data_IF_853643327221
#
_entry.id   IF_853643327221
#
_cell.length_a   1.000
_cell.length_b   1.000
_cell.length_c   1.000
_cell.angle_alpha   90.00
_cell.angle_beta   90.00
_cell.angle_gamma   90.00
#
_symmetry.space_group_name_H-M   'P 1'
#
loop_
_entity.id
_entity.type
_entity.pdbx_description
1 polymer ?
#
# COMPACT_ATOMS: atom_id res chain seq x y z
N UNK A 1 13.23 -8.14 -28.08
CA UNK A 1 12.03 -8.11 -28.56
C UNK A 1 11.42 -6.62 -28.50
N UNK A 2 10.20 -6.47 -28.86
CA UNK A 2 9.63 -5.09 -29.02
C UNK A 2 8.35 -5.29 -29.29
N UNK A 3 7.66 -4.35 -28.27
CA UNK A 3 5.76 -4.35 -28.31
C UNK A 3 5.33 -4.53 -29.29
N UNK A 4 4.58 -4.66 -29.83
CA UNK A 4 3.81 -4.43 -31.06
C UNK A 4 3.05 -3.21 -31.01
N UNK A 5 2.21 -3.05 -29.98
CA UNK A 5 1.62 -2.21 -29.81
C UNK A 5 2.33 -0.40 -29.49
N UNK A 6 3.35 -0.61 -28.79
CA UNK A 6 3.77 0.43 -27.84
C UNK A 6 5.32 0.95 -28.69
N UNK A 7 5.89 0.06 -29.69
CA UNK A 7 7.02 -0.47 -30.41
C UNK A 7 8.43 0.12 -29.34
N UNK A 8 8.41 -0.22 -27.98
CA UNK A 8 9.28 -0.13 -26.92
C UNK A 8 9.70 -1.55 -26.75
N UNK A 9 11.34 -1.55 -26.51
CA UNK A 9 11.71 -2.73 -26.40
C UNK A 9 11.66 -3.42 -25.16
N UNK A 10 10.97 -4.68 -24.83
CA UNK A 10 10.86 -5.48 -23.55
C UNK A 10 11.17 -6.92 -23.57
N UNK A 11 11.20 -6.91 -22.13
CA UNK A 11 11.50 -8.12 -21.81
C UNK A 11 10.75 -9.67 -22.13
N UNK A 12 9.28 -9.36 -22.12
CA UNK A 12 8.28 -10.45 -22.18
C UNK A 12 7.39 -9.35 -22.71
N UNK A 13 6.31 -10.47 -23.39
CA UNK A 13 4.27 -10.01 -24.12
C UNK A 13 3.76 -10.94 -22.87
N UNK A 14 2.57 -10.19 -22.84
CA UNK A 14 1.57 -10.83 -22.19
C UNK A 14 0.36 -11.00 -22.92
N UNK A 15 -0.57 -11.84 -22.56
CA UNK A 15 -1.72 -12.35 -23.76
C UNK A 15 -2.61 -12.68 -22.80
N UNK A 16 -3.10 -11.60 -21.67
CA UNK A 16 -4.43 -11.73 -20.77
C UNK A 16 -5.66 -12.61 -21.26
N UNK A 17 -6.47 -13.34 -20.48
CA UNK A 17 -7.67 -13.84 -20.91
C UNK A 17 -8.43 -12.83 -21.38
N UNK A 18 -9.31 -13.12 -22.66
CA UNK A 18 -9.56 -12.54 -23.85
C UNK A 18 -8.89 -11.53 -23.98
N UNK A 19 -7.69 -11.38 -24.38
CA UNK A 19 -6.89 -10.52 -25.24
C UNK A 19 -6.29 -11.10 -26.53
N UNK A 20 -6.77 -10.24 -27.38
CA UNK A 20 -6.43 -10.70 -29.27
C UNK A 20 -4.85 -10.77 -29.74
N UNK A 21 -4.38 -9.77 -29.10
CA UNK A 21 -2.51 -9.68 -29.23
C UNK A 21 -1.97 -9.32 -28.15
N UNK A 22 -0.53 -10.04 -28.03
CA UNK A 22 0.64 -9.87 -27.23
C UNK A 22 1.03 -8.46 -27.33
N UNK A 23 0.95 -7.73 -25.97
CA UNK A 23 1.63 -6.71 -25.90
C UNK A 23 1.99 -6.48 -24.34
N UNK A 24 2.85 -4.98 -24.21
CA UNK A 24 3.44 -5.15 -23.11
C UNK A 24 2.70 -4.61 -22.02
N UNK A 25 3.22 -5.13 -20.73
CA UNK A 25 2.43 -5.22 -19.81
C UNK A 25 1.79 -3.43 -19.12
N UNK A 26 2.67 -2.26 -19.79
CA UNK A 26 2.09 -1.12 -19.93
C UNK A 26 0.97 -1.00 -20.26
N UNK A 27 1.02 -1.89 -22.01
CA UNK A 27 -0.10 -1.18 -22.59
C UNK A 27 -1.43 -2.68 -22.05
N UNK A 28 -1.46 -3.53 -21.77
CA UNK A 28 -2.41 -3.89 -20.88
C UNK A 28 -2.87 -3.46 -19.54
N UNK A 29 -2.06 -2.44 -18.81
CA UNK A 29 -2.14 -2.06 -17.54
C UNK A 29 -2.09 -2.90 -16.83
N UNK A 30 -1.31 -3.83 -16.63
CA UNK A 30 -0.92 -4.69 -15.48
C UNK A 30 0.33 -3.96 -14.69
N UNK A 31 -0.65 -4.03 -14.17
CA UNK A 31 0.32 -3.17 -13.07
C UNK A 31 0.05 -4.39 -11.96
N UNK A 32 1.62 -4.31 -10.66
CA UNK A 32 2.03 -5.06 -9.80
C UNK A 32 0.72 -4.73 -8.85
N UNK A 33 0.26 -5.62 -8.00
CA UNK A 33 -0.53 -5.21 -6.80
C UNK A 33 0.26 -3.88 -6.21
N UNK A 34 1.06 -4.41 -5.89
CA UNK A 34 2.24 -2.99 -4.98
C UNK A 34 2.42 -1.65 -5.68
N UNK A 35 1.74 -1.67 -6.73
CA UNK A 35 1.87 -0.55 -7.96
C UNK A 35 0.29 0.50 -7.66
N UNK A 36 -0.78 -0.25 -7.72
CA UNK A 36 -2.10 0.01 -7.12
C UNK A 36 -2.59 0.80 -5.99
N UNK A 37 -1.85 -0.09 -5.11
CA UNK A 37 -1.77 1.38 -3.87
C UNK A 37 -1.76 2.24 -4.24
N UNK A 38 -2.55 3.27 -4.19
CA UNK A 38 -3.15 4.62 -3.96
C UNK A 38 -1.74 5.72 -3.22
N UNK A 39 -1.13 6.18 -3.32
CA UNK A 39 -0.48 7.28 -2.86
C UNK A 39 -0.79 7.46 -1.37
N UNK A 40 -1.93 7.46 -1.13
CA UNK A 40 -3.03 7.99 0.27
C UNK A 40 -3.44 6.48 0.92
N UNK A 41 -3.39 5.34 0.56
CA UNK A 41 -3.44 4.29 1.14
C UNK A 41 -2.29 3.87 1.73
N UNK A 42 -0.99 4.81 0.93
CA UNK A 42 0.68 4.11 2.08
C UNK A 42 0.31 4.67 3.26
N UNK A 43 0.00 4.97 4.17
CA UNK A 43 -0.10 5.51 5.27
C UNK A 43 -1.00 4.53 6.59
N UNK A 44 -2.35 4.15 5.65
CA UNK A 44 -3.06 3.12 5.95
C UNK A 44 -2.21 1.32 5.92
N UNK A 45 -1.74 1.08 4.82
CA UNK A 45 -0.95 0.09 4.95
C UNK A 45 0.31 0.15 6.13
N UNK A 46 0.78 1.02 6.40
CA UNK A 46 1.71 0.76 7.24
C UNK A 46 1.43 0.77 8.68
N UNK A 47 0.51 1.62 8.92
CA UNK A 47 -0.10 1.58 10.51
C UNK A 47 -1.00 -0.12 10.19
N UNK A 48 -1.61 -0.67 9.37
CA UNK A 48 -2.25 -1.73 9.83
C UNK A 48 -0.73 -2.92 9.98
N UNK A 49 0.26 -2.66 8.92
CA UNK A 49 1.43 -3.12 9.15
C UNK A 49 2.07 -3.63 10.64
N UNK A 50 2.04 -2.14 10.83
CA UNK A 50 2.09 -2.43 12.52
C UNK A 50 1.37 -2.97 13.47
N UNK A 51 0.57 -2.98 13.26
CA UNK A 51 -0.85 -3.39 14.06
C UNK A 51 -0.56 -4.84 13.88
N UNK A 52 -0.94 -5.31 12.69
CA UNK A 52 -0.32 -7.05 12.41
C UNK A 52 0.83 -7.00 12.98
N UNK A 53 2.28 -6.99 13.27
CA UNK A 53 3.29 -6.80 13.80
C UNK A 53 3.05 -6.83 15.34
N UNK A 54 2.04 -6.13 16.02
CA UNK A 54 1.93 -6.20 17.20
C UNK A 54 0.73 -7.21 17.43
N UNK A 55 0.12 -8.19 16.42
CA UNK A 55 -0.92 -8.78 16.93
C UNK A 55 -1.92 -8.33 17.24
N UNK A 56 -1.69 -6.82 17.25
CA UNK A 56 -3.68 -5.76 16.89
C UNK A 56 -3.97 -6.20 15.91
N UNK A 57 -6.11 -6.41 16.48
CA UNK A 57 -6.87 -6.04 15.16
C UNK A 57 -6.25 -4.69 14.20
N UNK A 58 -6.47 -4.94 12.63
CA UNK A 58 -5.98 -4.11 11.97
C UNK A 58 -7.33 -2.63 11.80
N UNK A 59 -7.10 -1.74 11.70
CA UNK A 59 -7.84 -0.82 11.19
C UNK A 59 -7.35 0.67 12.00
N UNK A 60 -7.69 1.97 10.98
CA UNK A 60 -7.68 3.17 11.35
C UNK A 60 -8.48 3.84 12.85
N UNK A 61 -7.73 4.22 13.93
CA UNK A 61 -7.64 4.53 15.36
C UNK A 61 -8.02 3.09 16.10
N UNK A 62 -8.09 2.38 15.28
CA UNK A 62 -7.70 1.05 16.91
C UNK A 62 -7.06 0.53 17.30
N UNK A 63 -6.76 0.76 18.90
CA UNK A 63 -5.89 0.61 19.97
C UNK A 63 -4.94 -0.26 19.97
N UNK A 64 -3.84 0.00 20.07
CA UNK A 64 -2.91 -1.22 19.80
C UNK A 64 -2.13 -1.15 21.76
N UNK A 65 -2.08 -2.68 21.89
CA UNK A 65 -1.20 -3.12 22.72
C UNK A 65 0.39 -3.87 22.65
N UNK A 66 1.04 -3.81 23.82
CA UNK A 66 2.06 -4.29 23.92
C UNK A 66 1.79 -5.84 23.73
N UNK A 67 2.99 -6.42 22.87
CA UNK A 67 2.75 -7.92 23.11
C UNK A 67 3.40 -8.46 24.73
N UNK A 68 3.12 -9.56 24.98
CA UNK A 68 4.16 -10.08 25.95
C UNK A 68 5.62 -10.54 26.03
N UNK A 69 6.48 -10.36 26.77
CA UNK A 69 7.83 -10.65 26.37
C UNK A 69 8.60 -8.88 25.17
N UNK A 70 7.77 -8.37 24.95
CA UNK A 70 8.27 -7.32 23.79
C UNK A 70 9.07 -6.56 25.32
N UNK A 71 10.40 -5.73 24.60
CA UNK A 71 11.04 -5.21 25.54
C UNK A 71 10.36 -3.55 25.45
N UNK A 72 10.56 -2.90 26.52
CA UNK A 72 9.56 -1.84 26.83
C UNK A 72 10.38 -0.83 25.87
N UNK A 73 11.52 -1.07 25.83
CA UNK A 73 12.00 0.55 24.63
C UNK A 73 11.63 -0.04 23.44
N UNK A 74 11.46 -1.31 23.02
CA UNK A 74 10.86 -1.38 21.63
C UNK A 74 9.75 -1.26 21.52
N UNK A 75 8.76 -1.21 22.63
CA UNK A 75 7.20 -1.09 22.73
C UNK A 75 7.50 0.44 22.77
N UNK A 76 7.63 1.45 22.98
CA UNK A 76 7.75 2.97 23.69
C UNK A 76 8.23 3.09 21.34
N UNK A 77 9.07 2.78 20.85
CA UNK A 77 9.37 3.12 19.79
C UNK A 77 8.23 3.08 18.86
N UNK A 78 7.37 1.59 18.41
CA UNK A 78 6.07 1.19 17.80
C UNK A 78 5.15 1.95 18.33
N UNK A 79 4.96 2.62 19.71
CA UNK A 79 3.98 3.14 19.83
C UNK A 79 4.05 5.05 19.66
N UNK A 80 5.16 5.32 19.27
CA UNK A 80 5.75 6.82 19.03
C UNK A 80 5.21 6.21 17.04
N UNK A 81 5.80 5.53 16.45
CA UNK A 81 5.26 5.51 15.02
C UNK A 81 3.82 5.00 14.88
N UNK A 82 3.03 4.14 16.21
CA UNK A 82 1.36 4.74 15.93
C UNK A 82 1.04 5.56 15.69
N UNK A 83 1.36 6.83 16.52
CA UNK A 83 1.42 8.02 16.71
C UNK A 83 1.54 8.79 15.56
N UNK A 84 2.80 8.60 14.75
CA UNK A 84 3.12 9.14 13.88
C UNK A 84 2.25 8.75 12.39
N UNK A 85 2.04 7.94 12.35
CA UNK A 85 1.48 6.77 11.62
C UNK A 85 -0.16 7.35 11.32
N UNK A 86 -0.35 7.08 12.54
CA UNK A 86 -2.51 7.70 12.80
C UNK A 86 -2.23 9.48 12.46
N UNK A 87 -1.12 10.26 12.76
CA UNK A 87 -1.59 11.32 12.42
C UNK A 87 -1.30 11.51 10.51
N UNK A 88 -0.50 11.01 9.82
CA UNK A 88 -0.25 10.83 8.47
C UNK A 88 -1.29 10.27 7.66
N UNK A 89 -2.57 8.96 8.75
CA UNK A 89 -4.11 8.96 7.79
C UNK A 89 -4.80 10.26 8.16
N UNK A 90 -4.86 10.92 9.47
CA UNK A 90 -5.56 11.90 9.64
C UNK A 90 -5.72 12.85 8.55
N UNK A 91 -3.97 13.42 8.20
CA UNK A 91 -3.65 14.32 7.00
C UNK A 91 -4.57 13.75 5.76
N UNK A 92 -4.50 12.19 5.21
CA UNK A 92 -5.15 11.73 3.78
C UNK A 92 -6.46 12.25 4.15
N UNK A 93 -7.02 11.30 4.95
CA UNK A 93 -9.10 11.67 5.52
C UNK A 93 -8.79 13.02 5.28
N UNK A 94 -8.27 14.01 6.02
CA UNK A 94 -8.88 15.64 5.70
C UNK A 94 -8.40 15.54 4.30
N UNK A 95 -7.51 15.37 3.47
CA UNK A 95 -7.43 15.99 2.09
C UNK A 95 -8.54 14.93 1.13
N UNK A 96 -9.25 14.06 1.69
CA UNK A 96 -9.92 13.17 1.38
C UNK A 96 -11.48 14.17 1.19
N UNK A 97 -11.80 14.57 2.36
CA UNK A 97 -13.40 15.59 2.70
C UNK A 97 -13.16 16.76 1.98
N UNK A 98 -11.68 17.52 2.02
CA UNK A 98 -12.13 18.70 1.17
C UNK A 98 -12.05 18.89 -0.52
N UNK A 99 -11.86 17.56 -0.77
CA UNK A 99 -12.38 17.22 -2.14
C UNK A 99 -13.40 16.56 -2.34
N UNK A 100 -14.41 16.38 -1.29
CA UNK A 100 -15.71 15.73 -1.38
C UNK A 100 -16.74 16.72 -1.49
N UNK A 101 -16.17 18.04 -0.27
CA UNK A 101 -16.78 19.12 -0.54
C UNK A 101 -17.03 20.47 -1.36
#
# INVERSE_FOLDING_TARGET
>A
MHCPVSGRRVGKLYLPTGGDIFASRQVWRLGYHSQRDAARDKPFTRLFRLQKKLGCTQGWEQPISKPKGMWERTWQRHLADYWRLDAECAVEVAAMIDRLG
#
